data_IF_321984601684
#
_entry.id   IF_321984601684
#
_cell.length_a   1.000
_cell.length_b   1.000
_cell.length_c   1.000
_cell.angle_alpha   90.00
_cell.angle_beta   90.00
_cell.angle_gamma   90.00
#
_symmetry.space_group_name_H-M   'P 1'
#
loop_
_entity.id
_entity.type
_entity.pdbx_description
1 polymer ?
#
# COMPACT_ATOMS: atom_id res chain seq x y z
N UNK A 1 -15.05 0.37 3.38
CA UNK A 1 -15.72 -0.72 2.14
C UNK A 1 -16.48 -1.23 3.00
N UNK A 2 -17.31 -2.49 2.20
CA UNK A 2 -18.39 -3.37 2.65
C UNK A 2 -18.64 -4.44 2.77
N UNK A 3 -17.27 -5.10 2.09
CA UNK A 3 -16.58 -6.50 1.76
C UNK A 3 -16.32 -7.13 3.06
N UNK A 4 -16.14 -6.66 4.25
CA UNK A 4 -15.81 -7.24 5.18
C UNK A 4 -16.77 -7.91 6.09
N UNK A 5 -17.94 -6.67 5.86
CA UNK A 5 -19.26 -7.08 6.88
C UNK A 5 -20.15 -7.92 5.81
N UNK A 6 -20.05 -8.58 4.36
CA UNK A 6 -20.55 -9.39 4.06
C UNK A 6 -20.08 -10.52 3.76
N UNK A 7 -18.71 -11.23 3.77
CA UNK A 7 -17.74 -11.89 3.72
C UNK A 7 -17.18 -12.36 4.42
N UNK A 8 -17.15 -13.59 5.44
CA UNK A 8 -16.54 -14.11 6.26
C UNK A 8 -14.95 -14.59 5.93
N UNK A 9 -14.47 -14.72 4.49
CA UNK A 9 -13.76 -15.30 3.92
C UNK A 9 -13.30 -14.18 2.43
N UNK A 10 -12.63 -13.32 1.96
CA UNK A 10 -11.50 -12.82 1.08
C UNK A 10 -11.07 -13.24 0.41
N UNK A 11 -10.92 -13.87 -1.02
CA UNK A 11 -9.92 -14.34 -1.69
C UNK A 11 -9.34 -13.19 -2.93
N UNK A 12 -7.95 -12.82 -2.90
CA UNK A 12 -7.25 -12.32 -3.87
C UNK A 12 -6.51 -13.29 -4.63
N UNK A 13 -6.51 -13.35 -6.17
CA UNK A 13 -5.48 -14.04 -6.96
C UNK A 13 -4.93 -12.97 -7.97
N UNK A 14 -3.73 -13.64 -8.50
CA UNK A 14 -3.32 -12.69 -9.82
C UNK A 14 -2.42 -11.59 -9.14
N UNK A 15 -2.04 -11.29 -8.08
CA UNK A 15 -2.04 -10.21 -7.71
C UNK A 15 -0.30 -10.21 -7.93
N UNK A 16 -0.21 -9.08 -9.00
CA UNK A 16 1.34 -9.33 -9.70
C UNK A 16 2.27 -8.19 -8.75
N UNK A 17 3.22 -8.23 -9.29
CA UNK A 17 4.81 -7.42 -8.61
C UNK A 17 3.46 -5.77 -8.65
N UNK A 18 3.32 -4.85 -7.35
CA UNK A 18 3.24 -3.79 -7.16
C UNK A 18 3.98 -3.04 -7.16
N UNK A 19 5.10 -3.32 -7.13
CA UNK A 19 6.68 -1.88 -6.91
C UNK A 19 6.32 -1.45 -8.16
N UNK A 20 6.77 0.16 -7.91
CA UNK A 20 7.06 1.03 -9.10
C UNK A 20 7.98 2.11 -9.34
N UNK A 21 8.81 2.37 -10.25
CA UNK A 21 9.75 3.12 -10.42
C UNK A 21 9.21 4.51 -9.92
N UNK A 22 9.88 5.49 -9.29
CA UNK A 22 9.12 6.79 -8.72
C UNK A 22 9.81 7.59 -10.17
N UNK A 23 8.29 7.83 -10.30
CA UNK A 23 8.61 8.93 -11.88
C UNK A 23 8.85 10.51 -11.62
N UNK A 24 10.01 10.84 -11.68
CA UNK A 24 10.29 12.17 -11.37
C UNK A 24 10.20 13.10 -12.53
N UNK A 25 9.32 13.93 -12.13
CA UNK A 25 8.30 14.67 -13.10
C UNK A 25 9.61 16.26 -13.11
N UNK A 26 10.70 16.25 -14.40
CA UNK A 26 11.71 16.85 -14.39
C UNK A 26 10.91 18.34 -14.09
N UNK A 27 10.52 19.00 -13.06
CA UNK A 27 10.11 20.55 -12.89
C UNK A 27 10.62 21.02 -14.40
N UNK A 28 10.16 21.92 -14.84
CA UNK A 28 10.55 22.61 -16.03
C UNK A 28 11.36 23.85 -15.41
N UNK A 29 12.44 23.80 -15.11
CA UNK A 29 13.68 25.20 -14.45
C UNK A 29 13.03 26.23 -15.36
N UNK A 30 11.81 27.18 -15.03
CA UNK A 30 12.19 28.47 -15.24
C UNK A 30 13.48 29.66 -15.29
N UNK A 31 13.95 30.01 -16.17
CA UNK A 31 14.84 30.88 -15.12
C UNK A 31 14.02 32.01 -15.42
N UNK A 32 14.07 33.07 -13.54
CA UNK A 32 13.88 34.51 -13.54
C UNK A 32 14.18 34.27 -12.20
N UNK A 33 15.03 35.19 -11.36
CA UNK A 33 15.25 36.22 -10.33
C UNK A 33 14.53 36.08 -9.02
N UNK A 34 15.08 35.11 -7.78
CA UNK A 34 15.28 35.99 -6.95
C UNK A 34 14.29 36.43 -5.58
N UNK A 35 14.08 35.59 -4.35
CA UNK A 35 13.89 35.51 -3.44
C UNK A 35 14.25 34.98 -2.70
N UNK A 36 15.34 34.93 -1.68
CA UNK A 36 15.67 33.93 -0.53
C UNK A 36 14.98 34.33 0.58
N UNK A 37 13.44 33.62 0.05
CA UNK A 37 12.23 33.41 1.23
C UNK A 37 12.12 31.96 2.18
N UNK A 38 12.67 32.41 3.07
CA UNK A 38 12.59 31.65 4.32
C UNK A 38 10.95 30.72 4.48
N UNK A 39 11.91 29.28 3.92
CA UNK A 39 10.65 28.34 4.46
C UNK A 39 9.28 27.90 3.88
N UNK A 40 9.36 27.60 2.89
CA UNK A 40 8.33 26.29 2.38
C UNK A 40 8.45 25.08 2.17
N UNK A 41 6.86 24.65 2.81
CA UNK A 41 6.41 23.45 2.30
C UNK A 41 5.80 23.62 1.14
N UNK A 42 6.21 23.42 -0.10
CA UNK A 42 5.37 24.09 -0.99
C UNK A 42 6.11 22.80 -2.65
N UNK A 43 4.93 22.44 -2.81
CA UNK A 43 4.68 21.25 -3.77
C UNK A 43 5.64 20.70 -3.80
N UNK A 44 5.20 19.52 -2.85
CA UNK A 44 5.54 17.44 -3.06
C UNK A 44 4.72 17.67 -4.42
N UNK A 45 5.05 17.79 -5.78
CA UNK A 45 4.38 16.81 -7.07
C UNK A 45 4.32 15.52 -6.67
N UNK A 46 3.26 15.22 -6.20
CA UNK A 46 2.74 13.19 -6.00
C UNK A 46 2.65 12.88 -7.14
N UNK A 47 4.11 12.12 -7.66
CA UNK A 47 3.69 11.93 -9.15
C UNK A 47 3.38 10.40 -8.79
N UNK A 48 1.83 10.19 -9.12
CA UNK A 48 1.13 9.23 -9.02
C UNK A 48 1.56 7.95 -10.18
N UNK A 49 2.63 6.99 -9.20
CA UNK A 49 3.24 5.60 -10.14
C UNK A 49 1.67 4.74 -10.40
N UNK A 50 2.03 4.41 -12.08
CA UNK A 50 0.64 3.72 -12.33
C UNK A 50 -0.21 2.94 -11.62
N UNK A 51 0.56 2.00 -10.40
CA UNK A 51 0.27 0.82 -9.73
C UNK A 51 -0.16 2.15 -8.57
N UNK A 52 0.04 3.48 -8.28
CA UNK A 52 -0.26 3.92 -6.68
C UNK A 52 -2.01 3.41 -6.78
N UNK A 53 -3.10 3.82 -7.37
CA UNK A 53 -4.36 3.23 -6.89
C UNK A 53 -4.30 1.38 -6.73
N UNK A 54 -3.69 0.98 -7.46
CA UNK A 54 -3.92 -0.64 -7.24
C UNK A 54 -3.13 -0.71 -5.64
N UNK A 55 -2.10 0.05 -5.27
CA UNK A 55 -1.82 -0.35 -4.04
C UNK A 55 -2.27 0.23 -3.13
N UNK A 56 -2.88 1.56 -3.56
CA UNK A 56 -3.91 2.01 -2.23
C UNK A 56 -5.03 1.40 -2.19
N UNK A 57 -5.82 0.63 -3.54
CA UNK A 57 -6.55 -0.84 -2.93
C UNK A 57 -6.22 -1.55 -1.99
N UNK A 58 -5.27 -2.58 -2.42
CA UNK A 58 -4.73 -3.40 -1.92
C UNK A 58 -4.36 -3.13 0.18
N UNK A 59 -3.92 -1.97 0.08
CA UNK A 59 -3.60 -1.70 1.41
C UNK A 59 -5.14 -1.57 2.79
N UNK A 60 -5.91 -0.89 1.38
CA UNK A 60 -7.31 -0.57 1.88
C UNK A 60 -8.40 -1.91 2.18
N UNK A 61 -7.84 -3.01 1.65
CA UNK A 61 -8.84 -4.42 1.65
C UNK A 61 -7.52 -5.17 2.98
N UNK A 62 -6.45 -4.80 2.86
CA UNK A 62 -5.80 -5.46 4.32
C UNK A 62 -6.36 -5.15 5.24
N UNK A 63 -6.23 -3.96 4.99
CA UNK A 63 -6.59 -3.15 6.83
C UNK A 63 -8.21 -3.43 7.00
N UNK A 64 -9.12 -3.41 5.97
CA UNK A 64 -10.27 -4.01 6.27
C UNK A 64 -10.27 -5.50 7.32
N UNK A 65 -9.70 -6.01 5.87
CA UNK A 65 -9.83 -7.31 6.31
C UNK A 65 -8.90 -7.37 8.35
N UNK A 66 -8.16 -6.99 8.60
CA UNK A 66 -7.54 -7.05 9.50
C UNK A 66 -8.04 -6.35 10.83
N UNK A 67 -8.83 -5.40 10.26
CA UNK A 67 -9.65 -4.79 11.41
C UNK A 67 -11.25 -5.75 11.46
N UNK A 68 -11.79 -6.62 10.61
CA UNK A 68 -12.83 -6.94 10.79
C UNK A 68 -12.36 -8.45 10.95
N UNK A 69 -11.01 -8.87 11.51
CA UNK A 69 -11.12 -10.48 11.52
C UNK A 69 -11.11 -11.11 10.21
N UNK A 70 -11.77 -10.55 9.17
CA UNK A 70 -11.85 -11.53 7.99
C UNK A 70 -10.37 -12.57 7.79
N UNK A 71 -11.22 -13.46 7.02
CA UNK A 71 -9.78 -14.61 6.84
C UNK A 71 -9.55 -14.17 5.47
N UNK A 72 -8.24 -13.71 5.02
CA UNK A 72 -7.69 -13.07 3.67
C UNK A 72 -7.11 -14.23 2.76
N UNK A 73 -6.98 -14.78 1.79
CA UNK A 73 -5.84 -15.53 1.37
C UNK A 73 -5.31 -14.76 -0.09
N UNK A 74 -4.67 -14.49 -0.27
CA UNK A 74 -3.72 -13.86 -1.11
C UNK A 74 -2.94 -14.81 -2.19
N UNK A 75 -2.95 -14.75 -3.51
CA UNK A 75 -1.64 -15.75 -4.42
C UNK A 75 -1.45 -14.64 -4.99
N UNK A 76 -0.50 -14.16 -5.25
CA UNK A 76 0.66 -13.20 -5.91
C UNK A 76 2.02 -13.90 -7.05
N UNK A 77 2.66 -12.90 -8.04
CA UNK A 77 3.10 -14.16 -8.89
C UNK A 77 4.80 -13.64 -7.84
N UNK A 78 4.69 -12.89 -7.26
CA UNK A 78 6.40 -12.61 -6.18
C UNK A 78 5.88 -13.41 -4.85
N UNK A 79 6.65 -13.09 -4.44
CA UNK A 79 6.90 -13.34 -2.62
C UNK A 79 6.11 -12.16 -1.85
N UNK A 80 5.94 -12.21 -0.82
CA UNK A 80 5.00 -11.21 -0.21
C UNK A 80 6.25 -9.71 0.13
N UNK A 81 7.80 -10.52 0.38
CA UNK A 81 8.36 -9.63 0.89
C UNK A 81 9.04 -8.82 -0.79
N UNK A 82 9.11 -9.15 -1.60
CA UNK A 82 9.05 -8.99 -2.82
C UNK A 82 8.05 -7.58 -3.48
N UNK A 83 6.69 -8.16 -2.39
CA UNK A 83 5.11 -7.91 -3.69
C UNK A 83 5.54 -6.06 -3.82
N UNK A 84 5.76 -5.48 -3.37
CA UNK A 84 6.33 -4.07 -3.04
C UNK A 84 7.69 -3.31 -2.95
N UNK A 85 8.62 -2.80 -3.30
CA UNK A 85 9.95 -2.49 -2.72
C UNK A 85 10.39 -1.44 -2.86
N UNK A 86 9.79 -0.49 -3.65
CA UNK A 86 9.67 0.74 -4.45
C UNK A 86 8.28 1.78 -4.67
N UNK A 87 8.28 2.63 -4.62
CA UNK A 87 7.22 3.49 -4.65
C UNK A 87 6.80 4.62 -3.88
N UNK A 88 5.64 5.59 -3.70
CA UNK A 88 5.58 6.72 -3.05
C UNK A 88 4.67 5.89 -1.58
N UNK A 89 3.64 4.58 -2.00
CA UNK A 89 3.97 4.17 -0.62
C UNK A 89 4.20 3.38 0.51
N UNK A 90 5.72 3.49 0.25
CA UNK A 90 6.66 2.51 0.51
C UNK A 90 6.39 2.09 2.61
N UNK A 91 6.23 3.35 3.24
CA UNK A 91 5.77 3.49 4.18
C UNK A 91 4.41 2.44 5.06
N UNK A 92 3.71 3.13 4.04
CA UNK A 92 1.95 2.40 4.51
C UNK A 92 1.96 0.84 3.96
N UNK A 93 2.48 0.63 3.08
CA UNK A 93 3.01 -0.57 2.75
C UNK A 93 3.46 -1.54 3.38
N UNK A 94 4.69 -1.12 4.42
CA UNK A 94 5.50 -1.97 5.52
C UNK A 94 4.61 -2.21 6.33
N UNK A 95 3.59 -0.99 7.19
CA UNK A 95 2.55 -1.46 8.06
C UNK A 95 1.33 -2.65 7.44
N UNK A 96 1.02 -2.62 6.06
CA UNK A 96 0.43 -3.63 5.27
C UNK A 96 1.04 -5.18 5.46
N UNK A 97 2.45 -4.94 5.63
CA UNK A 97 3.39 -6.06 5.33
C UNK A 97 3.15 -6.99 7.11
N UNK A 98 3.55 -5.70 7.86
CA UNK A 98 3.22 -6.37 9.39
C UNK A 98 1.90 -6.62 9.57
N UNK A 99 1.19 -6.60 9.04
CA UNK A 99 -0.26 -6.67 9.26
C UNK A 99 -0.49 -8.35 8.98
N UNK A 100 0.19 -8.40 7.28
CA UNK A 100 -0.20 -9.73 6.91
C UNK A 100 0.55 -10.53 7.42
N UNK A 101 1.73 -10.49 7.91
CA UNK A 101 2.56 -11.74 8.94
C UNK A 101 1.84 -12.05 10.16
N UNK A 102 1.10 -10.78 10.62
CA UNK A 102 0.15 -10.95 12.09
C UNK A 102 -0.70 -12.02 11.89
N UNK A 103 -1.70 -11.69 10.62
CA UNK A 103 -2.95 -12.42 9.80
C UNK A 103 -1.97 -13.75 10.18
N UNK A 104 -0.99 -14.19 8.97
CA UNK A 104 -0.47 -15.87 9.56
C UNK A 104 -0.04 -16.26 10.65
N UNK A 105 0.24 -15.79 11.51
CA UNK A 105 0.47 -16.06 12.83
C UNK A 105 -0.96 -16.82 13.84
N UNK A 106 -0.25 -18.00 14.26
CA UNK A 106 -0.88 -18.57 15.16
C UNK A 106 -1.98 -17.99 16.08
N UNK A 107 -1.72 -16.90 16.73
CA UNK A 107 -2.02 -16.21 17.32
C UNK A 107 -3.09 -15.50 17.02
N UNK A 108 -3.27 -14.88 15.98
CA UNK A 108 -3.95 -14.37 15.41
C UNK A 108 -5.47 -15.16 14.57
N UNK A 109 -4.79 -16.13 14.15
CA UNK A 109 -5.57 -17.76 14.05
C UNK A 109 -6.92 -17.86 14.92
N UNK A 110 -6.13 -17.78 16.19
CA UNK A 110 -6.72 -18.10 17.16
C UNK A 110 -7.89 -17.38 18.28
N UNK A 111 -7.05 -15.72 17.95
CA UNK A 111 -8.31 -14.49 17.67
C UNK A 111 -9.41 -14.81 17.05
N UNK A 112 -9.17 -14.92 15.82
CA UNK A 112 -10.46 -15.24 14.58
C UNK A 112 -11.63 -15.94 14.96
N UNK A 113 -10.86 -17.15 15.78
CA UNK A 113 -11.84 -18.44 16.42
C UNK A 113 -13.44 -18.03 17.44
N UNK A 114 -12.80 -17.04 17.99
CA UNK A 114 -13.92 -16.73 19.16
C UNK A 114 -14.75 -15.88 18.28
#
# INVERSE_FOLDING_TARGET
MELAKRFAIIMVTGIPELSSEPFEHIKARGTEDGAIGSGQTGERAVSLGINDDAVRRFISLVDECYDHKVLLLLSADVPLEQLYLNGTLLFEFRRTFSRLIEMKSSYYQRLRRQ
#
